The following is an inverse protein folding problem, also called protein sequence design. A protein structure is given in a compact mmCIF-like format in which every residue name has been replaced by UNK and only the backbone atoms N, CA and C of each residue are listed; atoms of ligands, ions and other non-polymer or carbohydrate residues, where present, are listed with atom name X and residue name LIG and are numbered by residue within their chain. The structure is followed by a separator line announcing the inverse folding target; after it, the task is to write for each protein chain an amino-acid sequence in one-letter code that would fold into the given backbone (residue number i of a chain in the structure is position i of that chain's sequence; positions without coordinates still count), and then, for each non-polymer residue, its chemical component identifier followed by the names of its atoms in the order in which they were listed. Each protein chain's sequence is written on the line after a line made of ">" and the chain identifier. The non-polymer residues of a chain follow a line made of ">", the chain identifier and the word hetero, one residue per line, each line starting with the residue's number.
data_IF_278749471267
#
_entry.id   IF_278749471267
#
_cell.length_a   1.000
_cell.length_b   1.000
_cell.length_c   1.000
_cell.angle_alpha   90.00
_cell.angle_beta   90.00
_cell.angle_gamma   90.00
#
_symmetry.space_group_name_H-M   'P 1'
#
loop_
_entity.id
_entity.type
_entity.pdbx_description
1 polymer ?
#
# COMPACT_ATOMS: atom_id res chain seq x y z
N UNK A 1 9.28 30.17 25.13
CA UNK A 1 7.18 29.71 24.58
C UNK A 1 7.54 28.74 23.67
N UNK A 2 8.05 27.99 22.84
CA UNK A 2 8.33 27.61 21.71
C UNK A 2 6.76 26.90 21.26
N UNK A 3 6.15 27.64 20.60
CA UNK A 3 4.87 27.11 20.03
C UNK A 3 5.07 26.12 19.03
N UNK A 4 5.28 24.47 18.71
CA UNK A 4 5.31 23.98 17.83
C UNK A 4 4.21 23.90 17.26
N UNK A 5 3.99 24.24 15.78
CA UNK A 5 2.96 23.71 15.08
C UNK A 5 2.75 22.69 14.01
N UNK A 6 1.79 22.15 14.68
CA UNK A 6 1.85 20.88 14.65
C UNK A 6 0.91 20.04 12.61
N UNK A 7 1.98 20.40 12.07
CA UNK A 7 1.75 20.16 10.70
C UNK A 7 1.20 18.77 10.63
N UNK A 8 -0.42 18.52 10.42
CA UNK A 8 -1.00 17.09 9.86
C UNK A 8 -1.19 17.08 8.36
N UNK A 9 -0.10 15.77 8.77
CA UNK A 9 0.08 15.21 7.28
C UNK A 9 -1.27 14.51 6.95
N UNK A 10 -1.74 14.95 5.74
CA UNK A 10 -2.95 14.65 5.08
C UNK A 10 -2.39 13.31 4.44
N UNK A 11 -3.32 12.18 4.44
CA UNK A 11 -3.01 10.67 4.15
C UNK A 11 -3.21 10.50 2.31
N UNK A 12 -2.24 9.77 1.61
CA UNK A 12 -2.11 9.23 0.22
C UNK A 12 -4.18 8.70 -0.18
N UNK A 13 -4.41 9.43 -1.47
CA UNK A 13 -6.15 9.28 -1.58
C UNK A 13 -5.55 7.91 -2.34
N UNK A 14 -5.97 6.63 -2.63
CA UNK A 14 -5.66 5.34 -3.08
C UNK A 14 -6.64 5.21 -4.10
N UNK A 15 -6.02 4.89 -5.25
CA UNK A 15 -6.50 4.98 -6.56
C UNK A 15 -7.87 3.40 -6.71
N UNK A 16 -8.87 3.74 -6.70
CA UNK A 16 -9.65 2.67 -6.85
C UNK A 16 -10.01 2.04 -8.18
N UNK A 17 -9.48 1.07 -8.35
CA UNK A 17 -9.63 -0.17 -9.65
C UNK A 17 -11.04 0.28 -10.40
N UNK A 18 -11.48 0.52 -11.25
CA UNK A 18 -12.57 0.45 -11.45
C UNK A 18 -12.62 -0.49 -12.94
N UNK A 19 -13.38 -1.54 -12.77
CA UNK A 19 -13.44 -2.82 -13.72
C UNK A 19 -14.61 -2.66 -14.43
N UNK A 20 -14.64 -2.23 -15.66
CA UNK A 20 -16.10 -3.00 -16.72
C UNK A 20 -17.20 -2.61 -16.94
N UNK A 21 -18.10 -2.09 -18.12
CA UNK A 21 -19.16 -2.09 -18.62
C UNK A 21 -19.82 -3.13 -18.26
N UNK A 22 -21.31 -3.14 -18.24
CA UNK A 22 -22.35 -3.63 -19.55
C UNK A 22 -23.88 -3.59 -19.09
N UNK A 23 -24.35 -3.44 -20.14
CA UNK A 23 -26.26 -3.04 -20.78
C UNK A 23 -26.64 -1.80 -20.21
N UNK A 24 -26.56 -1.28 -21.81
CA UNK A 24 -28.51 -1.08 -21.98
C UNK A 24 -28.73 -1.77 -22.33
N UNK A 25 -30.33 -1.50 -21.47
CA UNK A 25 -31.73 -2.63 -21.56
C UNK A 25 -32.72 -1.17 -21.74
N UNK A 26 -33.16 -1.16 -23.11
CA UNK A 26 -34.39 -0.55 -23.09
C UNK A 26 -35.78 -0.88 -21.91
N UNK A 27 -36.14 0.55 -21.16
CA UNK A 27 -37.30 -0.04 -20.78
C UNK A 27 -38.10 1.58 -20.37
N UNK A 28 -39.23 1.57 -21.85
CA UNK A 28 -40.04 2.52 -21.86
C UNK A 28 -40.57 2.13 -20.95
N UNK A 29 -41.26 3.14 -20.08
CA UNK A 29 -42.36 3.66 -19.65
C UNK A 29 -42.85 5.27 -19.73
N UNK A 30 -44.15 5.03 -19.91
CA UNK A 30 -44.45 6.24 -20.58
C UNK A 30 -45.32 6.58 -18.98
N UNK A 31 -45.15 7.94 -18.56
CA UNK A 31 -46.02 8.66 -17.41
C UNK A 31 -46.16 10.02 -17.88
N UNK A 32 -47.36 10.66 -18.34
CA UNK A 32 -47.63 11.92 -19.12
C UNK A 32 -47.09 13.28 -18.13
N UNK A 33 -46.14 13.96 -19.16
CA UNK A 33 -46.50 15.35 -18.58
C UNK A 33 -47.14 16.47 -18.76
N UNK A 34 -47.59 16.95 -17.41
CA UNK A 34 -48.50 18.00 -17.77
C UNK A 34 -47.51 19.43 -17.81
N UNK A 35 -47.18 19.55 -19.00
CA UNK A 35 -46.57 20.57 -19.28
C UNK A 35 -47.46 21.53 -19.61
N UNK A 36 -47.68 22.82 -18.30
CA UNK A 36 -48.27 24.25 -18.77
C UNK A 36 -47.59 24.70 -19.72
N UNK A 37 -47.11 25.09 -21.04
CA UNK A 37 -46.24 25.97 -21.20
C UNK A 37 -47.29 26.86 -22.06
N UNK A 38 -46.92 28.09 -21.78
CA UNK A 38 -47.50 29.04 -22.37
C UNK A 38 -46.13 29.62 -23.02
N UNK A 39 -46.15 29.62 -24.28
CA UNK A 39 -45.56 30.26 -24.77
C UNK A 39 -46.27 31.58 -26.41
N UNK A 40 -45.96 32.57 -26.01
CA UNK A 40 -45.91 33.41 -27.12
C UNK A 40 -45.65 33.64 -27.76
N UNK A 41 -45.44 33.26 -29.40
CA UNK A 41 -44.70 33.79 -29.86
C UNK A 41 -45.42 34.57 -31.12
N UNK A 42 -45.39 35.74 -31.41
CA UNK A 42 -45.96 36.63 -32.74
C UNK A 42 -45.25 36.55 -33.19
N UNK A 43 -45.83 36.57 -35.01
CA UNK A 43 -44.68 36.96 -36.04
C UNK A 43 -45.97 37.33 -37.15
N UNK A 44 -45.49 38.26 -38.39
CA UNK A 44 -46.88 38.88 -38.63
C UNK A 44 -47.12 38.71 -39.89
N UNK A 45 -48.69 38.88 -40.15
CA UNK A 45 -49.03 39.66 -41.14
C UNK A 45 -48.43 39.30 -42.71
N UNK A 46 -49.59 38.97 -43.39
CA UNK A 46 -51.30 39.76 -43.95
C UNK A 46 -52.05 38.65 -44.59
N UNK A 47 -53.25 39.42 -45.16
CA UNK A 47 -54.82 39.43 -45.63
C UNK A 47 -54.53 38.17 -46.95
N UNK A 48 -55.54 37.48 -47.05
CA UNK A 48 -56.78 37.87 -47.39
C UNK A 48 -57.45 37.03 -47.54
N UNK A 49 -59.06 38.03 -47.69
CA UNK A 49 -60.15 37.63 -48.24
C UNK A 49 -61.33 36.45 -48.05
N UNK A 50 -62.36 37.06 -47.92
CA UNK A 50 -63.76 36.05 -47.93
C UNK A 50 -63.57 34.40 -47.24
N UNK A 51 -64.31 34.23 -46.30
CA UNK A 51 -65.81 33.01 -46.40
C UNK A 51 -66.29 33.50 -45.00
N UNK A 52 -66.92 33.91 -44.87
CA UNK A 52 -68.12 33.49 -43.57
C UNK A 52 -68.57 32.26 -43.37
N UNK A 53 -68.94 31.98 -42.58
CA UNK A 53 -69.57 31.05 -42.24
C UNK A 53 -70.45 31.92 -41.07
N UNK A 54 -71.70 31.16 -41.51
CA UNK A 54 -72.83 31.53 -40.55
C UNK A 54 -73.10 31.59 -39.37
N UNK A 55 -73.71 32.28 -38.09
CA UNK A 55 -73.94 32.67 -36.96
C UNK A 55 -74.24 31.17 -36.57
N UNK A 56 -73.68 30.39 -35.46
CA UNK A 56 -73.58 29.81 -34.40
C UNK A 56 -73.94 30.34 -32.92
N UNK A 57 -75.01 30.79 -32.74
CA UNK A 57 -75.64 31.30 -31.87
C UNK A 57 -75.56 30.44 -30.38
N UNK A 58 -73.80 30.18 -29.90
CA UNK A 58 -73.60 29.40 -29.18
C UNK A 58 -72.56 30.34 -28.52
N UNK A 59 -72.27 31.28 -28.70
CA UNK A 59 -71.62 32.66 -28.37
C UNK A 59 -70.58 31.95 -26.94
N UNK A 60 -69.84 31.10 -26.43
CA UNK A 60 -68.72 31.10 -25.43
C UNK A 60 -67.26 32.17 -26.02
N UNK A 61 -68.35 33.58 -25.47
CA UNK A 61 -67.08 34.54 -25.77
C UNK A 61 -66.21 34.26 -24.93
N UNK A 62 -64.73 33.77 -24.98
CA UNK A 62 -63.60 33.52 -24.31
C UNK A 62 -63.46 34.64 -24.20
N UNK A 63 -64.28 36.05 -22.36
CA UNK A 63 -63.94 36.72 -22.35
C UNK A 63 -62.94 36.18 -21.56
N UNK A 64 -61.53 36.58 -22.01
CA UNK A 64 -60.35 36.60 -21.81
C UNK A 64 -59.55 38.01 -21.05
N UNK A 65 -60.26 38.17 -19.63
CA UNK A 65 -60.04 38.93 -18.48
C UNK A 65 -58.30 39.33 -18.66
N UNK A 66 -58.23 40.80 -19.42
CA UNK A 66 -56.99 41.44 -19.37
C UNK A 66 -56.39 41.80 -18.33
N UNK A 67 -56.22 41.59 -17.37
CA UNK A 67 -55.36 41.59 -16.26
C UNK A 67 -54.03 42.41 -16.61
N UNK A 68 -53.62 43.56 -16.51
CA UNK A 68 -52.57 44.14 -16.53
C UNK A 68 -51.23 43.31 -15.80
N UNK A 69 -50.36 42.68 -15.95
CA UNK A 69 -49.57 41.71 -15.25
C UNK A 69 -48.67 43.11 -14.51
N UNK A 70 -48.34 42.94 -13.18
CA UNK A 70 -47.40 43.92 -13.05
C UNK A 70 -46.24 43.61 -12.89
N UNK A 71 -45.29 44.25 -13.59
CA UNK A 71 -44.25 44.77 -13.74
C UNK A 71 -42.77 43.76 -13.61
N UNK A 72 -42.09 42.83 -13.86
CA UNK A 72 -41.45 42.44 -13.38
C UNK A 72 -40.15 43.32 -12.39
N UNK A 73 -40.29 42.48 -11.21
CA UNK A 73 -39.82 43.87 -10.02
C UNK A 73 -38.07 43.48 -10.31
N UNK A 74 -37.35 42.68 -11.37
CA UNK A 74 -36.02 42.33 -11.17
C UNK A 74 -35.16 43.56 -12.21
N UNK A 75 -33.67 44.07 -11.72
CA UNK A 75 -33.23 44.56 -12.45
C UNK A 75 -32.27 43.78 -13.34
N UNK A 76 -32.40 43.40 -14.50
CA UNK A 76 -31.34 42.52 -15.54
C UNK A 76 -30.66 43.87 -15.78
N UNK A 77 -30.16 45.00 -16.07
CA UNK A 77 -28.92 45.89 -16.97
C UNK A 77 -28.09 46.26 -15.19
N UNK A 78 -28.75 47.03 -14.79
CA UNK A 78 -27.67 47.42 -14.01
C UNK A 78 -27.13 46.74 -12.81
N UNK A 79 -25.84 46.54 -13.06
CA UNK A 79 -25.06 46.20 -11.87
C UNK A 79 -25.11 46.53 -10.13
N UNK A 80 -25.64 45.72 -9.60
CA UNK A 80 -25.51 45.96 -8.28
C UNK A 80 -24.00 46.37 -7.58
N UNK A 81 -23.87 47.63 -7.81
CA UNK A 81 -22.70 47.83 -6.73
C UNK A 81 -22.89 48.32 -5.15
N UNK A 82 -22.44 47.92 -4.32
CA UNK A 82 -23.03 47.75 -2.77
C UNK A 82 -22.49 49.19 -2.67
N UNK A 83 -22.68 49.93 -1.56
CA UNK A 83 -22.23 50.75 -0.80
C UNK A 83 -20.68 49.79 0.56
N UNK A 84 -19.27 50.27 0.12
CA UNK A 84 -18.50 49.83 0.90
C UNK A 84 -18.80 50.80 2.43
N UNK A 85 -18.89 51.64 2.41
CA UNK A 85 -18.58 52.13 3.93
C UNK A 85 -19.93 52.21 4.81
N UNK A 86 -20.82 51.27 4.25
CA UNK A 86 -22.29 50.97 5.02
C UNK A 86 -22.01 49.59 6.04
N UNK A 87 -22.58 49.80 7.29
CA UNK A 87 -22.48 48.61 8.06
C UNK A 87 -23.79 47.45 7.81
N UNK A 88 -24.58 47.69 6.72
CA UNK A 88 -25.47 46.61 6.24
C UNK A 88 -25.04 46.03 5.11
N UNK A 89 -23.48 46.70 4.08
CA UNK A 89 -23.02 45.81 3.62
C UNK A 89 -22.65 44.52 3.79
N UNK A 90 -22.06 43.75 3.91
CA UNK A 90 -21.39 42.44 4.25
C UNK A 90 -19.92 42.17 3.75
N UNK A 91 -19.15 41.91 4.92
CA UNK A 91 -17.63 42.59 4.64
C UNK A 91 -17.16 41.53 3.89
N UNK A 92 -17.93 40.39 3.17
CA UNK A 92 -17.05 39.96 1.85
C UNK A 92 -17.60 40.56 0.49
N UNK A 93 -18.45 41.47 0.32
CA UNK A 93 -18.64 42.10 -0.65
C UNK A 93 -17.99 43.67 -0.44
N UNK A 94 -17.34 44.17 0.34
CA UNK A 94 -16.38 45.32 0.73
C UNK A 94 -15.18 45.02 0.31
N UNK A 95 -14.94 43.34 -0.03
CA UNK A 95 -13.13 42.27 -0.76
C UNK A 95 -13.65 43.09 -1.72
N UNK A 96 -11.71 43.28 -2.51
CA UNK A 96 -11.15 43.21 -3.89
C UNK A 96 -11.26 41.67 -4.57
N UNK A 97 -12.15 40.82 -3.81
CA UNK A 97 -12.75 39.88 -4.37
C UNK A 97 -13.87 39.76 -4.90
N UNK A 98 -15.09 40.28 -4.54
CA UNK A 98 -15.79 40.72 -5.11
C UNK A 98 -15.65 41.89 -6.44
N UNK A 99 -14.80 42.90 -5.88
CA UNK A 99 -14.77 43.68 -7.16
C UNK A 99 -14.27 42.74 -8.20
N UNK A 100 -13.81 41.79 -8.00
CA UNK A 100 -13.48 40.88 -9.68
C UNK A 100 -14.06 40.41 -10.03
N UNK A 101 -15.00 40.20 -8.99
CA UNK A 101 -16.18 38.70 -9.67
C UNK A 101 -17.33 39.99 -10.49
N UNK A 102 -17.42 41.49 -10.03
CA UNK A 102 -18.45 42.36 -10.33
C UNK A 102 -17.75 43.03 -12.19
N UNK A 103 -16.62 42.84 -11.75
CA UNK A 103 -15.81 43.21 -13.13
C UNK A 103 -15.73 41.92 -14.11
N UNK A 104 -15.68 40.53 -14.02
CA UNK A 104 -15.84 39.40 -14.49
C UNK A 104 -17.37 39.34 -15.02
N UNK A 105 -17.90 40.16 -14.38
CA UNK A 105 -19.60 39.66 -14.54
C UNK A 105 -20.15 40.49 -15.63
N UNK A 106 -19.87 42.14 -15.45
CA UNK A 106 -20.25 43.18 -16.19
C UNK A 106 -19.44 43.94 -16.99
N UNK A 107 -17.95 43.49 -16.79
CA UNK A 107 -17.11 43.99 -17.81
C UNK A 107 -16.91 45.43 -16.97
N UNK A 108 -15.87 46.59 -17.84
CA UNK A 108 -16.31 47.51 -17.96
C UNK A 108 -17.32 48.66 -17.16
N UNK A 109 -18.02 47.85 -17.36
CA UNK A 109 -19.99 48.56 -16.92
C UNK A 109 -19.81 48.56 -15.63
N UNK A 110 -19.36 47.62 -14.89
CA UNK A 110 -19.11 47.60 -13.41
C UNK A 110 -17.95 48.80 -12.45
N UNK A 111 -17.50 49.68 -13.58
CA UNK A 111 -16.97 50.87 -13.28
C UNK A 111 -15.44 50.96 -12.02
N UNK A 112 -15.14 49.52 -12.50
CA UNK A 112 -13.85 49.08 -11.34
C UNK A 112 -12.85 49.01 -12.14
N UNK A 113 -11.46 49.84 -12.00
CA UNK A 113 -10.38 50.59 -12.83
C UNK A 113 -10.01 48.49 -12.96
N UNK A 114 -9.33 48.29 -14.09
CA UNK A 114 -8.72 47.06 -14.47
C UNK A 114 -7.48 46.87 -14.05
N UNK A 115 -6.58 48.05 -13.22
CA UNK A 115 -5.31 47.68 -12.47
C UNK A 115 -5.42 47.46 -11.03
N UNK A 116 -6.18 47.62 -10.83
CA UNK A 116 -6.32 46.85 -8.98
C UNK A 116 -7.06 45.46 -9.37
N UNK A 117 -6.95 44.92 -9.92
CA UNK A 117 -7.65 43.72 -10.49
C UNK A 117 -6.38 42.43 -10.12
N UNK A 118 -5.21 43.26 -10.88
CA UNK A 118 -3.40 42.45 -10.35
C UNK A 118 -3.33 42.27 -9.02
N UNK A 119 -2.16 41.62 -8.96
CA UNK A 119 -1.77 41.54 -7.01
C UNK A 119 -1.07 42.66 -6.86
N UNK A 120 -1.22 43.05 -5.58
CA UNK A 120 -0.03 44.46 -5.43
C UNK A 120 1.48 43.43 -5.48
N UNK A 121 2.27 44.68 -5.28
CA UNK A 121 3.60 44.16 -5.71
C UNK A 121 4.03 43.05 -3.75
N UNK A 122 3.37 43.49 -2.86
CA UNK A 122 3.39 42.77 -1.49
C UNK A 122 2.94 41.30 -1.69
N UNK A 123 1.72 40.93 -2.34
CA UNK A 123 1.20 39.91 -2.52
C UNK A 123 1.74 39.24 -3.88
N UNK A 124 2.56 39.54 -4.65
CA UNK A 124 3.07 38.80 -5.48
C UNK A 124 4.24 38.39 -5.40
N UNK A 125 5.22 39.32 -4.38
CA UNK A 125 6.11 38.38 -3.36
C UNK A 125 5.80 37.67 -2.53
N UNK A 126 4.83 37.89 -2.00
CA UNK A 126 3.93 36.10 -1.22
C UNK A 126 3.87 35.30 -1.96
N UNK A 127 2.93 34.87 -3.08
CA UNK A 127 3.06 34.14 -3.97
C UNK A 127 4.77 33.58 -4.54
N UNK A 128 5.50 34.45 -4.97
CA UNK A 128 6.17 33.75 -5.81
C UNK A 128 7.57 32.85 -4.70
N UNK A 129 7.03 33.66 -3.39
CA UNK A 129 8.01 33.17 -2.23
C UNK A 129 7.25 31.50 -1.68
N UNK A 130 5.77 31.64 -1.61
CA UNK A 130 5.13 30.21 -1.54
C UNK A 130 5.27 29.51 -3.26
N UNK A 131 5.42 30.02 -4.00
CA UNK A 131 6.05 29.10 -5.15
C UNK A 131 7.12 28.70 -4.86
N UNK A 132 8.11 29.21 -5.24
CA UNK A 132 9.04 28.63 -5.06
C UNK A 132 9.89 28.05 -3.73
N UNK A 133 9.08 27.73 -2.74
CA UNK A 133 9.22 26.97 -1.43
C UNK A 133 8.02 25.86 -1.90
N UNK A 134 6.79 25.69 -2.30
CA UNK A 134 5.94 24.70 -2.69
C UNK A 134 6.18 23.82 -3.97
N UNK A 135 6.87 24.47 -4.71
CA UNK A 135 7.23 24.21 -6.21
C UNK A 135 8.83 24.21 -6.64
N UNK A 136 9.55 23.37 -6.28
CA UNK A 136 10.43 23.72 -6.92
C UNK A 136 11.32 23.61 -8.86
N UNK A 137 11.96 24.15 -9.41
CA UNK A 137 12.38 24.48 -10.49
C UNK A 137 12.30 22.41 -10.99
N UNK A 138 12.47 22.21 -12.48
CA UNK A 138 12.23 21.55 -12.90
C UNK A 138 13.50 20.24 -12.64
N UNK A 139 14.84 21.49 -12.80
CA UNK A 139 15.89 20.89 -12.81
C UNK A 139 16.36 20.17 -11.26
N UNK A 140 15.64 20.89 -10.59
CA UNK A 140 15.69 20.08 -8.88
C UNK A 140 15.32 18.98 -8.65
N UNK A 141 13.75 18.87 -9.20
CA UNK A 141 13.55 17.50 -9.32
C UNK A 141 14.13 16.60 -10.42
N UNK A 142 14.75 16.57 -11.69
CA UNK A 142 15.36 15.80 -12.23
C UNK A 142 16.88 15.43 -11.37
N UNK A 143 17.52 16.40 -10.75
CA UNK A 143 18.39 15.85 -9.47
C UNK A 143 18.23 15.17 -8.83
N UNK A 144 16.72 15.17 -8.13
CA UNK A 144 16.59 14.40 -6.73
C UNK A 144 15.60 13.13 -7.57
N UNK A 145 15.19 12.98 -8.44
CA UNK A 145 15.42 11.69 -9.30
C UNK A 145 16.24 10.92 -9.62
N UNK A 146 17.18 11.37 -10.22
CA UNK A 146 18.48 11.03 -10.51
C UNK A 146 18.99 10.24 -8.94
N UNK A 147 19.51 11.02 -8.15
CA UNK A 147 19.97 10.63 -7.08
C UNK A 147 19.32 9.49 -5.92
N UNK A 148 17.84 9.59 -6.47
CA UNK A 148 17.01 7.92 -5.69
C UNK A 148 16.97 7.14 -6.40
N UNK A 149 17.34 7.10 -7.98
CA UNK A 149 17.35 6.05 -8.72
C UNK A 149 18.65 5.13 -8.71
N UNK A 150 19.69 6.34 -8.22
CA UNK A 150 21.50 5.54 -7.96
C UNK A 150 21.44 4.71 -6.75
N UNK A 151 20.91 5.41 -5.30
CA UNK A 151 20.23 4.94 -4.38
C UNK A 151 19.51 3.77 -4.34
N UNK A 152 18.56 2.94 -5.35
CA UNK A 152 17.88 2.29 -5.53
C UNK A 152 18.68 1.30 -5.94
N UNK A 153 19.50 1.67 -6.80
CA UNK A 153 20.38 0.88 -7.72
C UNK A 153 21.38 0.15 -6.87
N UNK A 154 21.79 0.93 -5.98
CA UNK A 154 23.09 0.68 -5.31
C UNK A 154 22.45 -0.15 -4.15
N UNK A 155 21.29 0.03 -3.77
CA UNK A 155 21.07 -1.06 -2.56
C UNK A 155 20.45 -2.21 -3.02
N UNK A 156 19.81 -2.07 -4.46
CA UNK A 156 19.79 -3.58 -5.79
C UNK A 156 21.12 -4.35 -5.33
N UNK A 157 22.59 -3.50 -6.39
CA UNK A 157 23.39 -4.37 -6.50
C UNK A 157 23.96 -4.76 -5.29
N UNK A 158 23.89 -4.19 -3.72
CA UNK A 158 24.25 -4.62 -2.50
C UNK A 158 23.37 -5.82 -1.89
N UNK A 159 22.01 -5.60 -2.20
CA UNK A 159 21.52 -7.24 -2.24
C UNK A 159 21.54 -8.45 -3.06
N UNK A 160 21.95 -8.13 -4.24
CA UNK A 160 21.87 -9.16 -5.24
C UNK A 160 23.60 -9.83 -5.14
N UNK A 161 24.34 -9.30 -4.67
CA UNK A 161 26.00 -9.28 -4.15
C UNK A 161 25.49 -10.03 -2.83
N UNK A 162 24.84 -9.95 -2.00
CA UNK A 162 24.77 -10.85 -0.61
C UNK A 162 23.48 -12.10 -1.10
N UNK A 163 22.85 -11.96 -1.76
CA UNK A 163 22.60 -13.14 -2.75
C UNK A 163 23.36 -14.29 -3.17
N UNK A 164 24.00 -13.69 -4.05
CA UNK A 164 25.43 -14.29 -4.58
C UNK A 164 26.35 -15.33 -3.99
N UNK A 165 26.47 -14.36 -2.69
CA UNK A 165 27.39 -15.17 -1.88
C UNK A 165 26.95 -16.11 -1.00
N UNK A 166 25.54 -15.59 -0.82
CA UNK A 166 24.86 -16.99 0.27
C UNK A 166 24.58 -18.27 -0.19
N UNK A 167 23.80 -17.83 -1.45
CA UNK A 167 23.65 -18.96 -2.58
C UNK A 167 25.39 -19.74 -3.10
N UNK A 168 26.17 -19.56 -3.08
CA UNK A 168 27.53 -19.67 -3.18
C UNK A 168 27.68 -20.74 -2.21
N UNK A 169 27.42 -20.16 -0.95
CA UNK A 169 27.67 -20.88 0.47
C UNK A 169 26.72 -22.28 0.79
N UNK A 170 25.30 -21.71 0.08
CA UNK A 170 24.40 -22.92 0.43
C UNK A 170 25.08 -24.34 -0.39
N UNK A 171 25.33 -24.81 -0.94
CA UNK A 171 25.60 -26.03 -1.33
C UNK A 171 26.92 -26.91 -0.28
N UNK A 172 27.38 -26.03 0.56
CA UNK A 172 27.95 -26.78 1.33
C UNK A 172 27.55 -26.92 2.62
N UNK A 173 26.86 -26.01 3.13
CA UNK A 173 26.07 -26.31 4.19
C UNK A 173 24.40 -26.93 4.00
N UNK A 174 24.02 -27.13 2.86
CA UNK A 174 23.26 -28.42 2.33
C UNK A 174 23.79 -29.77 2.72
N UNK A 175 25.08 -29.83 2.26
CA UNK A 175 26.22 -31.19 2.60
C UNK A 175 25.90 -31.82 3.79
N UNK A 176 26.52 -30.63 4.33
CA UNK A 176 26.70 -31.15 5.92
C UNK A 176 25.73 -31.20 6.86
N UNK A 177 24.21 -30.32 6.42
CA UNK A 177 23.06 -30.83 7.45
C UNK A 177 22.34 -32.47 6.93
N UNK A 178 23.00 -32.76 5.26
CA UNK A 178 22.65 -34.23 5.04
C UNK A 178 23.84 -34.74 5.40
N UNK A 179 24.72 -34.87 5.73
CA UNK A 179 25.92 -35.66 6.91
C UNK A 179 25.36 -35.67 8.32
N UNK A 180 24.95 -34.47 9.29
CA UNK A 180 24.78 -34.67 10.32
C UNK A 180 23.15 -35.65 10.15
N UNK A 181 22.27 -35.55 9.42
CA UNK A 181 20.86 -36.06 9.49
C UNK A 181 21.45 -37.54 9.04
N UNK A 182 21.78 -38.03 8.39
CA UNK A 182 22.69 -39.30 8.24
C UNK A 182 23.06 -39.86 9.47
N UNK A 183 24.52 -39.20 10.30
CA UNK A 183 24.87 -39.51 11.25
C UNK A 183 24.03 -39.88 12.68
N UNK A 184 22.75 -38.58 12.44
CA UNK A 184 22.17 -38.86 13.65
C UNK A 184 20.50 -40.26 13.53
N UNK A 185 20.75 -40.19 12.12
CA UNK A 185 19.79 -41.78 12.04
C UNK A 185 20.74 -42.69 11.81
N UNK A 186 21.75 -42.98 12.00
CA UNK A 186 22.75 -44.16 12.66
C UNK A 186 23.10 -44.61 13.87
N UNK A 187 22.92 -42.79 14.43
CA UNK A 187 23.59 -43.25 15.78
C UNK A 187 22.00 -43.42 16.58
N UNK A 188 20.93 -43.32 15.86
CA UNK A 188 19.47 -44.05 16.78
C UNK A 188 19.65 -45.31 16.40
N UNK A 189 20.08 -45.86 15.00
CA UNK A 189 19.54 -47.12 14.30
C UNK A 189 20.77 -48.16 15.74
N UNK A 190 22.18 -47.54 15.99
CA UNK A 190 22.81 -48.18 16.78
C UNK A 190 22.26 -47.95 18.36
N UNK A 191 21.82 -46.94 18.69
CA UNK A 191 21.21 -46.80 20.09
C UNK A 191 20.07 -47.89 20.08
N UNK A 192 18.93 -47.66 19.09
CA UNK A 192 18.21 -48.67 18.69
C UNK A 192 18.49 -50.20 18.77
N UNK A 193 19.51 -50.84 18.28
CA UNK A 193 19.72 -52.06 18.02
C UNK A 193 20.97 -52.72 19.47
N UNK A 194 21.25 -51.47 20.50
CA UNK A 194 21.96 -51.69 21.63
C UNK A 194 20.62 -52.31 22.56
N UNK A 195 19.64 -51.13 22.56
CA UNK A 195 18.64 -51.32 23.55
C UNK A 195 17.83 -52.49 23.23
N UNK A 196 17.97 -53.39 22.07
CA UNK A 196 16.96 -54.34 21.83
C UNK A 196 18.37 -55.51 22.00
N UNK A 197 19.30 -55.41 21.74
CA UNK A 197 20.58 -55.82 22.63
C UNK A 197 20.34 -56.55 24.09
N UNK A 198 19.99 -55.84 24.49
CA UNK A 198 20.21 -55.22 26.35
C UNK A 198 18.70 -56.24 26.83
N UNK A 199 17.25 -55.60 25.59
CA UNK A 199 16.51 -56.52 26.37
C UNK A 199 16.87 -57.99 26.03
N UNK A 200 17.23 -58.49 24.61
CA UNK A 200 17.13 -59.83 24.31
C UNK A 200 18.24 -60.76 25.79
N UNK A 201 19.36 -59.90 26.11
CA UNK A 201 20.50 -60.36 26.85
C UNK A 201 19.45 -60.73 28.39
N UNK A 202 18.84 -59.40 28.76
CA UNK A 202 17.88 -59.59 29.90
C UNK A 202 16.50 -60.63 29.82
N UNK A 203 15.91 -60.87 28.70
CA UNK A 203 15.10 -61.93 28.59
C UNK A 203 15.62 -63.31 28.55
N UNK A 204 16.97 -63.89 28.31
CA UNK A 204 17.51 -64.68 28.15
C UNK A 204 18.32 -65.58 29.66
N UNK A 205 18.54 -64.08 30.43
CA UNK A 205 18.82 -64.36 31.82
C UNK A 205 18.03 -64.48 32.81
N UNK A 206 16.75 -63.96 32.69
CA UNK A 206 15.75 -63.88 33.68
C UNK A 206 14.53 -64.62 33.28
N UNK A 207 14.44 -65.03 31.60
CA UNK A 207 13.40 -66.01 31.17
C UNK A 207 11.96 -65.25 30.95
N UNK A 208 11.83 -63.73 31.48
CA UNK A 208 10.79 -62.64 31.44
C UNK A 208 10.80 -61.70 30.93
N UNK A 209 9.67 -60.72 30.31
CA UNK A 209 9.97 -59.17 29.58
C UNK A 209 10.17 -58.66 30.75
N UNK A 210 11.52 -57.98 30.98
CA UNK A 210 11.66 -57.35 31.92
C UNK A 210 11.18 -55.67 31.10
N UNK A 211 10.72 -54.68 32.16
CA UNK A 211 10.70 -53.09 31.82
C UNK A 211 12.27 -52.38 31.87
N UNK A 212 12.65 -51.59 31.35
CA UNK A 212 13.85 -50.75 31.34
C UNK A 212 14.33 -50.36 32.32
N UNK A 213 12.73 -50.02 33.16
CA UNK A 213 13.07 -48.78 34.21
C UNK A 213 12.85 -49.79 35.59
N UNK A 214 12.69 -51.14 35.23
CA UNK A 214 13.25 -51.81 36.82
C UNK A 214 14.10 -51.84 37.45
N UNK A 215 14.45 -52.02 38.87
CA UNK A 215 16.17 -51.92 39.51
C UNK A 215 16.74 -53.16 39.11
N UNK A 216 16.14 -54.29 38.85
CA UNK A 216 17.32 -55.52 37.78
C UNK A 216 17.46 -55.35 36.92
N UNK A 217 16.97 -54.24 36.17
CA UNK A 217 17.65 -54.39 34.37
C UNK A 217 18.94 -53.27 34.85
N UNK A 218 18.80 -52.73 35.53
CA UNK A 218 19.52 -51.22 35.70
C UNK A 218 21.05 -51.61 36.53
N UNK A 219 20.60 -52.61 37.82
CA UNK A 219 21.83 -53.65 38.04
C UNK A 219 22.32 -54.63 37.04
N UNK A 220 21.91 -55.04 36.76
CA UNK A 220 22.58 -56.51 34.88
C UNK A 220 23.07 -55.37 33.83
N UNK A 221 22.80 -54.28 33.53
CA UNK A 221 22.79 -53.37 32.73
C UNK A 221 24.46 -52.78 33.27
N UNK A 222 24.58 -52.43 34.42
CA UNK A 222 25.92 -51.80 35.07
C UNK A 222 26.52 -52.95 35.24
N UNK A 223 26.23 -54.02 35.30
CA UNK A 223 27.51 -55.50 35.53
C UNK A 223 27.95 -55.55 33.93
N UNK A 224 27.41 -55.52 32.94
CA UNK A 224 27.79 -55.62 31.40
C UNK A 224 28.75 -54.34 31.26
N UNK A 225 28.20 -52.95 31.96
CA UNK A 225 29.08 -52.18 31.31
C UNK A 225 30.36 -52.20 32.37
N UNK A 226 30.52 -52.79 33.57
CA UNK A 226 31.41 -52.37 34.46
C UNK A 226 32.88 -54.12 33.38
N UNK A 227 31.70 -54.83 32.67
CA UNK A 227 32.80 -56.02 32.47
C UNK A 227 33.12 -55.13 30.84
N UNK A 228 32.62 -54.53 30.71
CA UNK A 228 32.84 -53.98 28.88
C UNK A 228 34.19 -52.85 29.08
N UNK A 229 34.03 -52.21 30.25
CA UNK A 229 35.04 -50.99 30.68
C UNK A 229 36.11 -52.12 31.04
N UNK A 230 36.15 -52.86 32.01
CA UNK A 230 37.27 -53.72 31.87
C UNK A 230 38.11 -54.49 30.72
N UNK A 231 37.36 -55.31 29.78
CA UNK A 231 37.48 -55.31 28.27
C UNK A 231 38.47 -54.50 27.41
N UNK A 232 37.89 -53.39 27.54
CA UNK A 232 38.29 -52.16 26.51
C UNK A 232 39.64 -51.17 27.37
N UNK A 233 39.29 -51.41 28.94
CA UNK A 233 41.06 -50.70 29.49
C UNK A 233 41.99 -52.00 29.51
N UNK A 234 41.39 -53.16 29.31
CA UNK A 234 42.75 -54.45 28.65
C UNK A 234 43.29 -54.60 27.27
N UNK A 235 42.00 -54.36 26.61
CA UNK A 235 42.44 -53.97 25.10
C UNK A 235 43.09 -52.84 24.97
N UNK A 236 42.82 -51.86 25.06
CA UNK A 236 44.27 -50.15 25.22
C UNK A 236 44.97 -50.52 26.09
N UNK A 237 45.00 -50.93 27.43
CA UNK A 237 46.49 -51.90 27.39
C UNK A 237 47.01 -52.46 26.10
N UNK A 238 46.71 -53.53 26.41
CA UNK A 238 47.71 -54.12 25.07
C UNK A 238 47.60 -53.42 23.75
N UNK A 239 47.26 -52.63 22.72
CA UNK A 239 47.45 -51.76 21.94
C UNK A 239 48.55 -50.90 22.71
N UNK A 240 48.37 -50.62 23.45
CA UNK A 240 49.87 -49.45 24.04
C UNK A 240 50.61 -50.21 24.66
N UNK A 241 50.96 -51.48 24.33
CA UNK A 241 52.36 -52.63 24.90
C UNK A 241 52.69 -53.14 23.24
N UNK A 242 51.70 -53.35 22.56
CA UNK A 242 51.48 -53.72 21.38
C UNK A 242 52.63 -52.17 19.92
N UNK A 243 52.21 -50.88 20.29
CA UNK A 243 52.46 -49.94 20.19
C UNK A 243 54.19 -49.29 20.71
N UNK A 244 54.38 -49.70 21.63
CA UNK A 244 55.49 -49.27 22.60
C UNK A 244 56.43 -50.44 22.27
N UNK A 245 56.39 -52.04 21.90
CA UNK A 245 56.97 -52.96 21.39
C UNK A 245 57.12 -53.00 20.04
N UNK A 246 56.26 -52.50 19.13
CA UNK A 246 57.11 -51.95 17.46
C UNK A 246 58.05 -51.24 17.90
N UNK A 247 58.52 -50.15 18.52
CA UNK A 247 59.17 -48.89 18.87
C UNK A 247 60.86 -49.24 19.71
N UNK A 248 60.68 -51.12 20.40
CA UNK A 248 61.24 -51.52 20.59
C UNK A 248 61.52 -52.99 20.46
N UNK A 249 61.89 -53.14 19.67
CA UNK A 249 62.38 -54.33 18.79
C UNK A 249 64.12 -53.78 17.60
N UNK A 250 64.86 -54.11 17.50
CA UNK A 250 66.31 -53.61 17.66
C UNK A 250 67.01 -53.50 16.47
N UNK A 251 67.38 -52.24 16.42
CA UNK A 251 69.18 -51.33 15.65
C UNK A 251 70.00 -52.22 16.26
N UNK A 252 70.66 -53.48 16.05
CA UNK A 252 71.83 -54.07 16.21
C UNK A 252 72.01 -54.38 15.37
N UNK A 253 72.30 -53.98 13.83
CA UNK A 253 72.88 -55.39 12.88
C UNK A 253 73.98 -53.95 11.96
N UNK A 254 74.76 -53.13 11.84
CA UNK A 254 75.24 -52.39 11.20
C UNK A 254 76.55 -52.15 11.78
N UNK A 255 77.66 -52.83 12.05
CA UNK A 255 79.26 -52.39 11.86
C UNK A 255 79.44 -53.21 10.82
N UNK A 256 79.83 -51.81 9.82
CA UNK A 256 80.98 -51.96 9.07
C UNK A 256 81.22 -50.80 8.66
N UNK A 257 82.77 -50.90 8.63
CA UNK A 257 83.73 -49.32 8.59
C UNK A 257 83.98 -48.31 10.01
#
# INVERSE_FOLDING_TARGET
>A
MVHFSKARKRPPIKPTLRTSDVTIRSSTKMAASLLSRRVAIFHAVPSPKSLAPAIFSGGVVQQIAKYNPKPLRFNLKDPYIPDKGSEKTLEWQKTAKYDRKLFGRYGSASGIDPATLWPSSAQLDAIVAEEKEWHPPLEDMLKNIAAKERELDEKRREREKLIAANMAKMPKMVADWRREKKEAKQKQKEDKARREWLLAEARERFGHTLDPRSPKFQEMVSEIEKEEKKKRKLLKRRKKDEEQGMTTTPSASAAAS
#
